data_IF_903108131552
#
_entry.id   IF_903108131552
#
_cell.length_a   1.000
_cell.length_b   1.000
_cell.length_c   1.000
_cell.angle_alpha   90.00
_cell.angle_beta   90.00
_cell.angle_gamma   90.00
#
_symmetry.space_group_name_H-M   'P 1'
#
loop_
_entity.id
_entity.type
_entity.pdbx_description
1 polymer ?
#
# COMPACT_ATOMS: atom_id res chain seq x y z
N UNK A 1 -6.84 -10.24 -19.27
CA UNK A 1 -7.54 -11.03 -19.89
C UNK A 1 -8.93 -10.31 -20.82
N UNK A 2 -9.29 -10.89 -21.73
CA UNK A 2 -10.49 -10.20 -22.56
C UNK A 2 -11.76 -11.10 -21.93
N UNK A 3 -12.26 -10.32 -20.88
CA UNK A 3 -13.56 -10.83 -20.41
C UNK A 3 -14.43 -9.97 -21.19
N UNK A 4 -15.33 -11.30 -21.76
CA UNK A 4 -16.61 -11.03 -22.46
C UNK A 4 -17.96 -11.33 -21.97
N UNK A 5 -19.22 -10.67 -22.20
CA UNK A 5 -20.39 -11.28 -20.88
C UNK A 5 -20.70 -12.48 -20.74
N UNK A 6 -20.34 -13.76 -21.24
CA UNK A 6 -20.31 -14.40 -21.21
C UNK A 6 -18.95 -15.59 -20.43
N UNK A 7 -18.24 -14.78 -20.40
CA UNK A 7 -16.88 -15.76 -19.40
C UNK A 7 -17.26 -16.03 -18.49
N UNK A 8 -17.18 -17.34 -17.84
CA UNK A 8 -17.30 -17.77 -16.32
C UNK A 8 -15.91 -17.70 -15.41
N UNK A 9 -16.34 -16.93 -14.44
CA UNK A 9 -15.51 -16.28 -13.43
C UNK A 9 -16.26 -16.82 -12.19
N UNK A 10 -14.56 -17.32 -11.26
CA UNK A 10 -14.94 -18.15 -9.89
C UNK A 10 -15.06 -16.51 -9.05
N UNK A 11 -16.29 -15.98 -7.94
CA UNK A 11 -16.38 -15.36 -7.40
C UNK A 11 -16.56 -15.41 -6.05
N UNK A 12 -15.20 -15.49 -5.31
CA UNK A 12 -14.85 -16.03 -4.15
C UNK A 12 -15.59 -15.03 -2.92
N UNK A 13 -15.89 -15.59 -1.48
CA UNK A 13 -15.83 -15.50 -0.54
C UNK A 13 -15.33 -15.74 0.55
N UNK A 14 -14.66 -14.88 1.13
CA UNK A 14 -13.46 -15.31 2.14
C UNK A 14 -13.84 -15.03 3.69
N UNK A 15 -15.17 -14.87 3.73
CA UNK A 15 -15.49 -14.60 5.35
C UNK A 15 -15.59 -15.89 6.04
N UNK A 16 -16.10 -15.88 7.50
CA UNK A 16 -16.49 -16.51 7.96
C UNK A 16 -18.57 -16.22 8.10
N UNK A 17 -18.83 -15.67 7.35
CA UNK A 17 -20.10 -15.50 7.25
C UNK A 17 -20.78 -15.53 5.84
N UNK A 18 -22.08 -15.66 5.41
CA UNK A 18 -22.41 -16.19 4.38
C UNK A 18 -22.82 -14.38 3.74
N UNK A 19 -22.81 -14.50 2.38
CA UNK A 19 -22.88 -13.57 1.75
C UNK A 19 -24.48 -14.31 0.79
N UNK A 20 -25.16 -13.10 1.07
CA UNK A 20 -26.97 -13.31 0.21
C UNK A 20 -26.97 -12.22 -0.68
N UNK A 21 -26.69 -12.58 -2.21
CA UNK A 21 -27.10 -11.56 -3.40
C UNK A 21 -28.32 -11.67 -4.20
N UNK A 22 -29.80 -11.20 -3.65
CA UNK A 22 -30.27 -11.13 -4.43
C UNK A 22 -30.38 -10.76 -5.77
N UNK A 23 -30.79 -10.99 -6.51
CA UNK A 23 -30.55 -10.22 -8.00
C UNK A 23 -31.67 -10.57 -9.44
N UNK A 24 -32.11 -9.94 -10.10
CA UNK A 24 -32.93 -9.81 -10.71
C UNK A 24 -33.05 -10.84 -11.91
N UNK A 25 -31.71 -11.75 -12.26
CA UNK A 25 -30.99 -12.32 -13.17
C UNK A 25 -31.90 -13.78 -12.40
N UNK A 26 -31.64 -14.08 -10.78
CA UNK A 26 -31.80 -15.25 -10.70
C UNK A 26 -33.21 -15.18 -9.49
N UNK A 27 -33.82 -15.35 -9.32
CA UNK A 27 -35.27 -15.10 -8.41
C UNK A 27 -34.55 -15.56 -6.96
N UNK A 28 -34.33 -16.65 -7.10
CA UNK A 28 -33.99 -16.77 -5.68
C UNK A 28 -32.73 -16.58 -5.22
N UNK A 29 -32.03 -15.90 -6.11
CA UNK A 29 -30.40 -15.39 -5.56
C UNK A 29 -29.26 -15.92 -5.91
N UNK A 30 -28.43 -15.67 -4.73
CA UNK A 30 -27.24 -16.21 -5.07
C UNK A 30 -26.84 -16.27 -3.42
N UNK A 31 -26.07 -17.68 -2.77
CA UNK A 31 -25.87 -17.67 -1.82
C UNK A 31 -24.27 -18.25 -1.96
N UNK A 32 -23.40 -17.59 -1.10
CA UNK A 32 -22.05 -17.81 -0.87
C UNK A 32 -22.09 -18.11 0.35
N UNK A 33 -21.40 -19.44 0.95
CA UNK A 33 -21.37 -19.97 2.05
C UNK A 33 -20.41 -19.61 2.58
N UNK A 34 -19.78 -19.79 3.68
CA UNK A 34 -18.92 -19.39 4.48
C UNK A 34 -17.43 -19.70 4.17
N UNK A 35 -16.44 -19.17 4.33
CA UNK A 35 -15.25 -19.74 4.28
C UNK A 35 -15.12 -20.95 5.07
N UNK A 36 -14.20 -21.88 4.37
CA UNK A 36 -13.85 -23.27 5.77
C UNK A 36 -12.51 -23.12 5.93
N UNK A 37 -11.80 -23.38 6.90
CA UNK A 37 -10.55 -23.40 7.55
C UNK A 37 -9.38 -22.56 6.36
N UNK A 38 -9.92 -21.66 5.98
CA UNK A 38 -9.19 -20.12 5.39
C UNK A 38 -9.53 -20.51 4.05
N UNK A 39 -9.69 -21.29 3.03
CA UNK A 39 -10.35 -22.42 2.19
C UNK A 39 -11.47 -21.27 1.34
N UNK A 40 -11.64 -20.35 0.84
CA UNK A 40 -12.83 -19.45 0.40
C UNK A 40 -13.90 -20.34 -0.41
N UNK A 41 -15.03 -19.76 -0.08
CA UNK A 41 -16.39 -20.49 -0.50
C UNK A 41 -16.26 -20.26 -2.33
N UNK A 42 -16.28 -20.75 -3.47
CA UNK A 42 -16.23 -20.01 -4.36
C UNK A 42 -17.63 -20.18 -5.21
N UNK A 43 -17.76 -19.76 -5.94
CA UNK A 43 -19.57 -19.94 -6.88
C UNK A 43 -18.86 -19.11 -8.54
N UNK A 44 -19.35 -20.04 -9.05
CA UNK A 44 -19.21 -19.72 -10.68
C UNK A 44 -20.16 -18.70 -11.00
N UNK A 45 -19.83 -17.38 -11.89
CA UNK A 45 -21.17 -16.35 -12.61
C UNK A 45 -20.69 -16.19 -13.73
N UNK A 46 -20.78 -15.94 -14.71
CA UNK A 46 -20.70 -15.21 -15.75
C UNK A 46 -21.01 -13.43 -15.86
N UNK A 47 -19.74 -12.75 -16.15
CA UNK A 47 -19.48 -11.54 -15.96
C UNK A 47 -20.72 -10.56 -16.35
N UNK A 48 -21.94 -11.07 -17.13
CA UNK A 48 -23.21 -10.33 -16.87
C UNK A 48 -23.71 -10.70 -15.89
N UNK A 49 -23.97 -11.92 -14.89
CA UNK A 49 -24.48 -11.71 -13.62
C UNK A 49 -23.55 -10.62 -12.77
N UNK A 50 -21.88 -10.49 -12.55
CA UNK A 50 -21.27 -10.20 -11.95
C UNK A 50 -21.55 -8.57 -12.32
N UNK A 51 -21.65 -7.97 -13.21
CA UNK A 51 -21.88 -6.73 -13.83
C UNK A 51 -23.35 -6.67 -12.88
N UNK A 52 -24.17 -7.10 -13.35
CA UNK A 52 -25.82 -6.71 -12.16
C UNK A 52 -25.37 -6.63 -10.94
N UNK A 53 -24.94 -7.98 -10.22
CA UNK A 53 -24.36 -7.51 -9.05
C UNK A 53 -23.87 -6.35 -8.12
N UNK A 54 -22.78 -5.70 -9.00
CA UNK A 54 -22.19 -4.45 -9.02
C UNK A 54 -23.11 -3.53 -9.23
N UNK A 55 -23.73 -3.60 -10.12
CA UNK A 55 -25.11 -2.49 -10.61
C UNK A 55 -25.88 -1.89 -9.23
N UNK A 56 -25.84 -3.24 -8.54
CA UNK A 56 -27.18 -3.05 -7.35
C UNK A 56 -26.52 -3.15 -5.94
N UNK A 57 -25.14 -3.45 -5.88
CA UNK A 57 -24.38 -3.52 -4.51
C UNK A 57 -22.97 -3.15 -4.26
N UNK A 58 -22.82 -3.06 -3.48
CA UNK A 58 -20.87 -2.81 -3.23
C UNK A 58 -20.21 -3.52 -2.91
N UNK A 59 -20.70 -5.21 -3.33
CA UNK A 59 -20.00 -6.05 -2.71
C UNK A 59 -18.57 -6.41 -3.17
N UNK A 60 -18.48 -6.57 -4.35
CA UNK A 60 -17.07 -5.90 -4.59
C UNK A 60 -16.27 -4.77 -4.34
N UNK A 61 -17.05 -3.67 -4.20
CA UNK A 61 -16.42 -2.57 -4.26
C UNK A 61 -15.61 -2.62 -2.48
N UNK A 62 -16.72 -2.92 -2.11
CA UNK A 62 -16.04 -3.34 -0.15
C UNK A 62 -15.08 -4.64 -0.16
N UNK A 63 -15.07 -5.43 -0.72
CA UNK A 63 -14.11 -6.74 -0.71
C UNK A 63 -15.31 -7.88 -0.25
N UNK A 64 -16.29 -7.95 0.09
CA UNK A 64 -17.31 -9.08 0.69
C UNK A 64 -17.12 -10.37 -0.28
N UNK A 65 -17.46 -10.06 -1.49
CA UNK A 65 -16.50 -10.73 -2.78
C UNK A 65 -15.51 -10.33 -3.64
N UNK A 66 -14.64 -11.13 -4.05
CA UNK A 66 -13.52 -11.05 -4.61
C UNK A 66 -13.23 -11.91 -5.67
N UNK A 67 -12.54 -11.93 -6.63
CA UNK A 67 -11.86 -12.63 -7.77
C UNK A 67 -10.54 -13.34 -7.42
N UNK A 68 -10.19 -14.34 -8.06
CA UNK A 68 -8.66 -14.45 -7.94
C UNK A 68 -7.81 -13.80 -7.99
N UNK A 69 -6.63 -13.61 -7.45
CA UNK A 69 -5.91 -12.48 -7.56
C UNK A 69 -5.19 -12.10 -9.25
N UNK A 70 -4.73 -13.15 -9.82
CA UNK A 70 -4.45 -13.58 -11.41
C UNK A 70 -5.06 -12.78 -12.53
N UNK A 71 -6.81 -12.99 -12.02
CA UNK A 71 -7.97 -11.88 -12.89
C UNK A 71 -8.22 -10.82 -12.28
N UNK A 72 -8.22 -10.30 -11.75
CA UNK A 72 -8.91 -9.78 -10.06
C UNK A 72 -9.01 -8.34 -11.14
N UNK A 73 -7.99 -7.38 -10.98
CA UNK A 73 -7.38 -6.20 -11.53
C UNK A 73 -8.13 -6.29 -13.18
N UNK A 74 -8.03 -7.21 -13.87
CA UNK A 74 -8.95 -7.14 -15.16
C UNK A 74 -10.40 -6.81 -15.20
N UNK A 75 -10.85 -7.71 -14.28
CA UNK A 75 -11.86 -7.82 -13.51
C UNK A 75 -13.02 -6.53 -13.07
N UNK A 76 -11.82 -5.71 -12.15
CA UNK A 76 -12.19 -4.72 -11.45
C UNK A 76 -12.25 -3.95 -12.66
N UNK A 77 -11.34 -3.38 -13.64
CA UNK A 77 -11.02 -2.21 -14.44
C UNK A 77 -12.53 -2.68 -14.97
N UNK A 78 -12.80 -3.60 -16.00
CA UNK A 78 -13.76 -4.45 -16.13
C UNK A 78 -15.20 -3.15 -15.86
N UNK A 79 -15.77 -3.72 -14.31
CA UNK A 79 -16.59 -3.38 -13.68
C UNK A 79 -17.04 -1.79 -13.52
N UNK A 80 -15.55 -1.13 -13.77
CA UNK A 80 -15.22 0.51 -13.54
C UNK A 80 -14.82 0.71 -11.78
N UNK A 81 -14.28 -0.41 -11.32
CA UNK A 81 -14.07 0.16 -9.84
C UNK A 81 -12.42 0.44 -10.03
N UNK A 82 -12.36 1.74 -9.70
CA UNK A 82 -10.90 1.90 -10.02
C UNK A 82 -10.37 2.20 -8.39
N UNK A 83 -10.67 2.33 -7.43
CA UNK A 83 -10.18 1.86 -6.08
C UNK A 83 -9.83 0.81 -5.44
N UNK A 84 -9.49 0.13 -6.13
CA UNK A 84 -9.10 -1.29 -5.79
C UNK A 84 -8.08 -1.60 -4.87
N UNK A 85 -7.26 -0.38 -4.49
CA UNK A 85 -6.48 -0.35 -3.46
C UNK A 85 -7.15 0.13 -2.22
N UNK A 86 -8.08 0.65 -2.22
CA UNK A 86 -9.15 0.83 -0.77
C UNK A 86 -9.93 -0.61 -0.07
N UNK A 87 -10.23 -1.57 -1.20
CA UNK A 87 -10.62 -2.88 -1.20
C UNK A 87 -9.95 -3.64 0.14
N UNK A 88 -10.23 -3.91 1.14
CA UNK A 88 -9.67 -4.32 2.43
C UNK A 88 -9.86 -6.00 2.36
N UNK A 89 -9.04 -6.63 2.99
CA UNK A 89 -9.21 -8.02 3.01
C UNK A 89 -9.23 -8.23 4.65
N UNK A 90 -9.78 -9.38 4.85
CA UNK A 90 -10.16 -9.97 6.33
C UNK A 90 -9.04 -9.96 6.63
N UNK A 91 -7.94 -10.44 6.97
CA UNK A 91 -6.31 -10.44 6.92
C UNK A 91 -5.71 -8.71 6.73
N UNK A 92 -5.98 -8.47 6.01
CA UNK A 92 -5.49 -7.05 6.12
C UNK A 92 -5.79 -5.89 7.26
N UNK A 93 -7.30 -6.25 7.46
CA UNK A 93 -7.98 -5.50 8.84
C UNK A 93 -7.55 -5.87 9.90
N UNK A 94 -7.29 -7.22 10.05
CA UNK A 94 -6.97 -7.97 10.93
C UNK A 94 -5.38 -6.93 11.50
N UNK A 95 -4.86 -7.42 10.19
CA UNK A 95 -3.25 -7.03 10.64
C UNK A 95 -2.81 -5.08 11.08
N UNK A 96 -4.29 -4.55 10.87
CA UNK A 96 -4.41 -3.04 11.46
C UNK A 96 -4.68 -3.08 12.53
N UNK A 97 -5.91 -3.76 13.29
CA UNK A 97 -5.90 -3.95 14.32
C UNK A 97 -4.61 -4.15 15.49
N UNK A 98 -4.10 -5.29 15.19
CA UNK A 98 -3.35 -6.21 15.77
C UNK A 98 -1.71 -5.15 16.36
N UNK A 99 -1.45 -4.76 14.55
CA UNK A 99 0.21 -3.97 14.46
C UNK A 99 -0.53 -2.32 14.05
N UNK A 100 -1.11 -1.95 14.85
CA UNK A 100 -1.64 -0.44 14.26
C UNK A 100 -0.94 0.44 13.98
N UNK A 101 -0.62 0.81 13.08
CA UNK A 101 0.23 1.80 12.17
C UNK A 101 -1.25 2.99 11.92
N UNK A 102 -0.69 4.66 12.18
CA UNK A 102 -1.07 5.26 11.94
C UNK A 102 -1.98 5.91 10.52
N UNK A 103 -0.80 5.24 9.52
CA UNK A 103 -1.54 4.86 8.34
C UNK A 103 -2.86 4.26 8.29
N UNK A 104 -2.49 3.04 8.81
CA UNK A 104 -3.80 1.88 8.66
C UNK A 104 -4.65 2.29 9.62
N UNK A 105 -4.62 2.98 10.32
CA UNK A 105 -6.12 3.30 11.12
C UNK A 105 -6.85 4.70 10.56
N UNK A 106 -5.35 5.44 9.74
CA UNK A 106 -6.23 6.25 8.66
C UNK A 106 -7.41 5.35 7.47
N UNK A 107 -6.57 4.69 7.01
CA UNK A 107 -7.42 4.02 6.41
C UNK A 107 -8.70 3.73 6.89
N UNK A 108 -8.73 2.96 7.59
CA UNK A 108 -9.64 2.40 8.57
C UNK A 108 -11.00 3.47 8.52
N UNK A 109 -10.44 4.91 9.15
CA UNK A 109 -11.32 5.87 9.49
C UNK A 109 -11.85 6.73 8.35
N UNK A 110 -11.42 6.30 7.10
CA UNK A 110 -11.81 6.91 5.77
C UNK A 110 -13.19 6.18 4.77
N UNK A 111 -13.65 5.39 5.45
CA UNK A 111 -14.64 4.21 5.58
C UNK A 111 -15.91 4.87 5.45
N UNK A 112 -16.70 5.00 4.68
CA UNK A 112 -18.18 5.46 4.75
C UNK A 112 -19.05 4.73 4.76
N UNK A 113 -19.06 3.74 4.41
CA UNK A 113 -19.95 2.21 4.53
C UNK A 113 -20.40 1.98 5.95
N UNK A 114 -21.05 2.08 5.88
CA UNK A 114 -21.43 1.26 7.69
C UNK A 114 -21.25 -0.21 7.25
N UNK A 115 -21.69 -0.73 6.76
CA UNK A 115 -22.17 -2.56 6.42
C UNK A 115 -20.59 -2.91 6.39
N UNK A 116 -19.51 -1.96 5.72
CA UNK A 116 -17.84 -2.35 5.57
C UNK A 116 -17.27 -2.07 7.26
N UNK A 117 -17.80 -1.05 8.08
CA UNK A 117 -17.77 -1.12 9.08
C UNK A 117 -17.89 -1.64 10.14
N UNK A 118 -19.24 -2.48 10.08
CA UNK A 118 -19.75 -3.23 11.07
C UNK A 118 -18.69 -4.95 10.45
N UNK A 119 -18.10 -4.91 9.69
CA UNK A 119 -17.50 -5.98 9.37
C UNK A 119 -16.15 -6.38 10.12
N UNK A 120 -15.37 -4.50 10.16
CA UNK A 120 -14.60 -4.81 10.61
C UNK A 120 -14.66 -4.65 12.25
N UNK A 121 -15.68 -4.32 12.79
CA UNK A 121 -16.01 -4.28 13.87
C UNK A 121 -16.17 -5.55 14.47
N UNK A 122 -16.97 -6.36 13.93
CA UNK A 122 -16.81 -8.19 13.73
C UNK A 122 -15.54 -8.59 14.13
N UNK A 123 -14.51 -8.29 13.34
CA UNK A 123 -13.36 -8.98 13.18
C UNK A 123 -12.46 -8.28 14.40
N UNK A 124 -12.81 -7.10 15.19
CA UNK A 124 -12.50 -6.48 16.26
C UNK A 124 -13.14 -7.70 17.51
N UNK A 125 -13.94 -7.94 17.75
CA UNK A 125 -15.04 -8.89 18.95
C UNK A 125 -14.13 -10.25 18.40
N UNK A 126 -13.97 -10.58 17.07
CA UNK A 126 -13.34 -12.23 16.65
C UNK A 126 -12.74 -12.58 17.20
N UNK A 127 -11.37 -10.82 17.38
CA UNK A 127 -10.17 -10.65 17.72
C UNK A 127 -9.60 -10.88 19.16
N UNK A 128 -10.76 -10.31 20.15
CA UNK A 128 -10.95 -10.02 21.69
C UNK A 128 -11.36 -10.98 22.21
N UNK A 129 -12.47 -12.03 21.18
CA UNK A 129 -13.00 -13.15 22.08
C UNK A 129 -12.17 -14.28 21.64
N UNK A 130 -11.46 -13.99 20.84
CA UNK A 130 -10.08 -15.14 20.76
C UNK A 130 -8.88 -15.61 21.99
N UNK A 131 -8.90 -14.50 22.84
CA UNK A 131 -7.73 -14.27 23.98
C UNK A 131 -6.91 -14.04 23.69
N UNK A 132 -5.88 -14.79 22.31
CA UNK A 132 -4.71 -14.78 22.28
C UNK A 132 -4.33 -13.39 21.92
N UNK A 133 -5.04 -12.31 21.79
CA UNK A 133 -3.91 -10.95 21.47
C UNK A 133 -4.63 -9.77 22.03
N UNK A 134 -3.35 -8.98 23.06
CA UNK A 134 -3.73 -7.88 23.77
C UNK A 134 -4.15 -6.78 22.81
N UNK A 135 -5.31 -6.59 22.46
CA UNK A 135 -5.53 -5.45 21.86
C UNK A 135 -5.88 -3.69 22.58
N UNK A 136 -5.34 -3.03 21.84
CA UNK A 136 -4.71 -1.70 22.29
C UNK A 136 -6.21 -1.02 22.27
N UNK A 137 -6.36 -0.61 23.49
CA UNK A 137 -7.25 -0.15 23.82
C UNK A 137 -7.76 1.30 23.28
N UNK A 138 -6.72 2.21 22.83
CA UNK A 138 -6.64 3.37 22.01
C UNK A 138 -7.59 2.65 20.86
N UNK A 139 -7.50 1.60 20.05
CA UNK A 139 -7.40 0.77 18.87
C UNK A 139 -8.97 0.92 18.84
N UNK A 140 -9.35 0.16 20.06
CA UNK A 140 -10.63 -0.18 20.25
C UNK A 140 -11.61 1.16 20.11
N UNK A 141 -11.20 2.11 21.01
CA UNK A 141 -11.95 3.35 20.99
C UNK A 141 -11.85 4.12 19.76
N UNK A 142 -11.21 4.05 18.93
CA UNK A 142 -10.82 4.49 17.62
C UNK A 142 -11.99 3.91 16.54
N UNK A 143 -11.84 2.28 16.86
CA UNK A 143 -13.05 1.53 16.11
C UNK A 143 -14.28 1.73 16.57
N UNK A 144 -14.72 1.62 17.61
CA UNK A 144 -16.12 1.61 18.23
C UNK A 144 -16.42 2.97 18.37
N UNK A 145 -15.67 4.49 18.50
CA UNK A 145 -16.25 5.73 17.95
C UNK A 145 -16.46 5.95 16.58
N UNK A 146 -15.91 5.64 15.70
CA UNK A 146 -16.08 5.08 14.35
C UNK A 146 -16.82 4.90 13.94
N UNK A 147 -17.81 3.62 14.43
CA UNK A 147 -18.52 2.98 14.28
C UNK A 147 -19.68 3.96 14.79
N UNK A 148 -20.07 4.75 15.78
CA UNK A 148 -20.68 5.22 16.40
C UNK A 148 -20.93 6.35 15.51
N UNK A 149 -19.95 7.42 14.81
CA UNK A 149 -20.04 8.41 13.86
C UNK A 149 -21.04 7.79 12.75
N UNK A 150 -20.72 6.82 12.49
CA UNK A 150 -21.05 6.30 11.05
C UNK A 150 -22.97 5.83 11.30
N UNK A 151 -22.63 5.29 12.25
CA UNK A 151 -24.96 5.04 13.19
C UNK A 151 -25.23 6.47 13.19
N UNK A 152 -24.46 7.23 13.46
CA UNK A 152 -25.33 8.44 13.71
C UNK A 152 -25.12 9.28 12.40
N UNK A 153 -24.52 8.80 10.77
CA UNK A 153 -25.07 9.76 9.94
C UNK A 153 -23.65 10.44 9.39
N UNK A 154 -22.88 10.59 10.48
CA UNK A 154 -21.49 11.20 10.30
C UNK A 154 -20.42 10.63 9.05
N UNK A 155 -20.82 11.04 7.93
CA UNK A 155 -19.58 10.36 6.74
C UNK A 155 -18.31 10.57 7.28
N UNK A 156 -18.07 12.08 7.42
CA UNK A 156 -16.55 12.83 7.93
C UNK A 156 -16.35 12.62 9.18
N UNK A 157 -15.38 11.53 9.37
CA UNK A 157 -14.96 11.49 10.80
C UNK A 157 -14.42 12.40 11.49
N UNK A 158 -14.47 12.63 12.96
CA UNK A 158 -13.76 13.97 13.30
C UNK A 158 -13.10 13.30 14.37
N UNK A 159 -12.58 12.13 14.47
CA UNK A 159 -11.45 11.42 15.20
C UNK A 159 -10.42 11.82 14.46
N UNK A 160 -9.08 12.07 15.12
CA UNK A 160 -8.10 12.56 14.71
C UNK A 160 -6.91 11.60 15.39
N UNK A 161 -6.28 10.59 14.68
CA UNK A 161 -4.92 9.85 15.55
C UNK A 161 -3.77 10.21 15.04
N UNK A 162 -3.46 10.99 16.56
CA UNK A 162 -2.14 11.18 16.81
C UNK A 162 -0.49 9.81 16.77
N UNK A 163 0.16 10.15 16.32
CA UNK A 163 1.58 9.18 16.23
C UNK A 163 1.75 8.86 17.63
N UNK A 164 2.18 7.97 18.00
CA UNK A 164 2.87 6.91 19.09
C UNK A 164 4.18 8.16 19.13
N UNK A 165 4.61 7.72 20.42
CA UNK A 165 6.00 8.40 20.99
C UNK A 165 6.93 7.55 19.79
N UNK A 166 7.27 6.14 19.88
CA UNK A 166 7.52 4.91 18.92
C UNK A 166 7.43 5.61 17.30
N UNK A 167 6.36 5.43 16.85
CA UNK A 167 6.55 5.86 15.28
C UNK A 167 6.99 7.28 15.21
N UNK A 168 7.21 8.44 15.81
CA UNK A 168 8.07 9.98 15.50
C UNK A 168 9.26 9.12 15.71
N UNK A 169 10.18 8.72 16.88
CA UNK A 169 11.50 7.70 16.56
C UNK A 169 11.79 7.33 15.19
N UNK A 170 10.87 6.40 14.76
CA UNK A 170 11.21 5.53 14.39
C UNK A 170 11.40 6.74 12.55
N UNK A 171 10.82 7.45 12.46
CA UNK A 171 10.22 8.94 11.36
C UNK A 171 11.29 9.52 11.23
N UNK A 172 11.90 9.86 12.57
CA UNK A 172 13.16 10.50 12.22
C UNK A 172 14.18 9.55 12.29
N UNK A 173 14.29 8.72 12.26
CA UNK A 173 15.60 7.69 12.44
C UNK A 173 15.74 7.02 10.82
N UNK A 174 14.43 7.29 10.30
CA UNK A 174 13.94 6.81 8.82
C UNK A 174 14.52 7.99 8.00
N UNK A 175 14.09 9.30 8.58
CA UNK A 175 14.72 10.82 8.53
C UNK A 175 16.50 10.90 8.31
N UNK A 176 16.95 10.15 9.33
CA UNK A 176 18.56 10.46 9.84
C UNK A 176 19.36 9.76 8.72
N UNK A 177 18.73 8.48 8.44
CA UNK A 177 19.28 7.49 7.50
C UNK A 177 19.17 7.77 5.72
N UNK A 178 18.18 8.61 5.70
CA UNK A 178 17.87 9.06 4.28
C UNK A 178 19.13 10.13 4.05
N UNK A 179 19.24 10.97 5.22
CA UNK A 179 20.39 12.38 5.12
C UNK A 179 21.46 11.94 5.08
N UNK A 180 21.61 10.83 5.85
CA UNK A 180 22.83 9.62 5.75
C UNK A 180 23.61 9.64 4.31
N UNK A 181 22.71 8.42 3.63
CA UNK A 181 22.43 8.33 2.45
C UNK A 181 22.75 9.22 1.27
N UNK A 182 22.13 10.13 1.52
CA UNK A 182 22.22 11.82 0.50
C UNK A 182 23.55 12.33 0.43
N UNK A 183 24.09 12.42 1.54
CA UNK A 183 25.37 13.04 2.02
C UNK A 183 26.87 11.87 1.42
N UNK A 184 26.35 10.74 1.84
CA UNK A 184 27.03 9.45 1.08
C UNK A 184 27.68 9.74 -0.13
N UNK A 185 25.89 10.04 -0.95
CA UNK A 185 26.47 10.18 -3.03
C UNK A 185 26.75 11.62 -3.11
N UNK A 186 26.37 12.01 -2.14
CA UNK A 186 27.49 13.77 -2.66
C UNK A 186 29.15 13.75 -2.12
N UNK A 187 29.20 12.64 -1.09
CA UNK A 187 31.00 12.78 -0.77
C UNK A 187 31.77 11.68 -2.34
N UNK A 188 30.74 11.10 -2.56
CA UNK A 188 31.42 9.60 -3.69
C UNK A 188 31.54 11.03 -5.23
N UNK A 189 30.34 11.63 -5.09
CA UNK A 189 30.41 12.49 -6.58
C UNK A 189 31.32 13.59 -6.29
N UNK A 190 31.76 13.96 -5.20
CA UNK A 190 32.90 14.90 -4.79
C UNK A 190 34.09 14.62 -4.99
N UNK A 191 34.33 12.82 -4.49
CA UNK A 191 35.27 12.31 -4.79
C UNK A 191 36.01 11.72 -5.88
N UNK A 192 34.75 11.59 -6.88
CA UNK A 192 34.62 11.59 -8.16
C UNK A 192 34.88 12.25 -9.15
N UNK A 193 34.76 14.31 -8.87
CA UNK A 193 35.32 15.33 -9.20
C UNK A 193 36.85 15.79 -8.89
N UNK A 194 37.10 15.39 -7.90
CA UNK A 194 38.29 15.44 -7.28
C UNK A 194 39.55 14.64 -7.92
N UNK A 195 38.93 13.57 -7.59
CA UNK A 195 40.00 12.06 -8.70
C UNK A 195 40.21 12.54 -10.61
N UNK A 196 39.04 13.43 -10.99
CA UNK A 196 39.15 14.01 -12.26
C UNK A 196 39.73 14.96 -12.30
N UNK A 197 39.78 15.52 -11.43
CA UNK A 197 40.51 17.12 -11.54
C UNK A 197 42.38 17.00 -11.03
N UNK A 198 42.84 15.63 -10.31
CA UNK A 198 43.78 14.93 -10.22
C UNK A 198 44.98 14.63 -11.41
N UNK A 199 43.87 14.32 -13.02
CA UNK A 199 44.80 14.05 -13.78
C UNK A 199 44.86 14.78 -14.33
N UNK A 200 46.20 15.51 -14.69
CA UNK A 200 46.61 16.76 -15.46
C UNK A 200 47.35 16.00 -16.93
N UNK A 201 46.66 16.31 -17.77
CA UNK A 201 47.02 16.18 -19.56
C UNK A 201 48.75 16.06 -19.76
N UNK A 202 48.89 15.44 -20.18
CA UNK A 202 50.18 14.95 -20.47
C UNK A 202 50.42 16.12 -22.15
N UNK A 203 50.98 16.87 -21.68
CA UNK A 203 51.36 17.82 -22.97
C UNK A 203 53.12 17.72 -22.65
N UNK A 204 53.64 16.97 -23.85
CA UNK A 204 55.21 17.14 -24.56
C UNK A 204 55.60 15.84 -24.98
N UNK A 205 55.21 15.69 -26.62
CA UNK A 205 56.25 15.33 -27.20
C UNK A 205 57.23 16.24 -27.84
N UNK A 206 58.29 16.35 -27.41
CA UNK A 206 59.21 17.44 -28.58
C UNK A 206 60.45 16.69 -28.23
N UNK A 207 60.97 15.60 -29.30
CA UNK A 207 62.28 15.92 -29.90
C UNK A 207 63.40 16.79 -29.46
N UNK A 208 64.66 16.27 -29.46
CA UNK A 208 65.81 16.89 -29.46
C UNK A 208 65.86 17.16 -30.90
N UNK A 209 66.79 18.46 -31.12
CA UNK A 209 67.74 18.99 -32.10
C UNK A 209 68.15 20.75 -32.03
N UNK A 210 68.81 21.67 -31.57
CA UNK A 210 70.52 21.02 -31.66
C UNK A 210 71.04 22.36 -30.67
N UNK A 211 72.31 21.96 -30.29
CA UNK A 211 74.11 22.19 -29.88
C UNK A 211 74.31 24.09 -30.30
N UNK A 212 74.82 24.81 -29.91
CA UNK A 212 75.55 24.39 -28.48
C UNK A 212 76.19 26.04 -27.67
N UNK A 213 77.12 25.73 -26.81
CA UNK A 213 77.75 26.76 -26.12
C UNK A 213 77.63 28.11 -25.84
N UNK A 214 77.72 28.80 -24.48
CA UNK A 214 78.82 29.04 -24.18
C UNK A 214 78.38 29.70 -22.54
N UNK A 215 79.57 29.03 -21.92
CA UNK A 215 79.72 29.61 -20.20
C UNK A 215 80.00 30.99 -20.11
N UNK A 216 80.03 31.78 -18.93
CA UNK A 216 80.63 33.16 -18.51
C UNK A 216 79.25 33.88 -17.34
N UNK A 217 79.49 33.64 -16.00
CA UNK A 217 79.98 34.53 -14.97
C UNK A 217 79.47 35.59 -14.60
N UNK A 218 79.70 35.42 -13.31
CA UNK A 218 78.90 36.44 -12.59
C UNK A 218 79.66 37.85 -12.52
N UNK A 219 78.97 39.09 -12.40
CA UNK A 219 79.36 40.07 -11.68
C UNK A 219 78.02 41.37 -12.44
N UNK A 220 77.16 41.62 -11.33
CA UNK A 220 77.37 42.26 -10.21
C UNK A 220 77.41 43.93 -10.56
N UNK A 221 76.96 44.45 -9.75
CA UNK A 221 76.87 46.44 -9.36
C UNK A 221 75.75 46.80 -9.71
N UNK A 222 74.97 47.86 -9.44
CA UNK A 222 74.32 48.81 -9.63
C UNK A 222 72.76 48.83 -8.71
#
# INVERSE_FOLDING_TARGET
MDVIESTIIDVLNYSDSCVVVPTHIKPDGYLFEPAIDGEPYALQLSFSEIRGINSQSNLFREGFLRFREQEAESIYEKLGIRNTESILTDEEIKNIILLPTKSGLERLLKIQSSSMFERIRGLLVQLENSGKYDISTRVKNVITGRYKELYSGKRITEIVIRPTAQENEKVEEDKANSKVSQLEAEIEELKLLLSKSLNPVPAGTATEESKPARRGRAQNNG
#
